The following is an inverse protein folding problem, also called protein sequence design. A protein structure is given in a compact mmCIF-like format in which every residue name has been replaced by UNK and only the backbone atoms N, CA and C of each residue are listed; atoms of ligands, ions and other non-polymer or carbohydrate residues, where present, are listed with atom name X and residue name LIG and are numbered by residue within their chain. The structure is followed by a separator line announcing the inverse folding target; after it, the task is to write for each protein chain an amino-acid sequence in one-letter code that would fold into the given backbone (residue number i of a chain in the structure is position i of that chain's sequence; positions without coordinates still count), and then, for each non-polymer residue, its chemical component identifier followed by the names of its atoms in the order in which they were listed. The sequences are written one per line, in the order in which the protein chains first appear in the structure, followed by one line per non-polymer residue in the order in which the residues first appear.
data_IF_955326571400
#
_entry.id   IF_955326571400
#
_cell.length_a   1.000
_cell.length_b   1.000
_cell.length_c   1.000
_cell.angle_alpha   90.00
_cell.angle_beta   90.00
_cell.angle_gamma   90.00
#
_symmetry.space_group_name_H-M   'P 1'
#
loop_
_entity.id
_entity.type
_entity.pdbx_description
1 polymer ?
#
# COMPACT_ATOMS: atom_id res chain seq x y z
N UNK A 1 15.10 -5.02 33.25
CA UNK A 1 13.99 -4.23 32.79
C UNK A 1 13.33 -4.59 31.25
N UNK A 2 13.52 -5.19 30.40
CA UNK A 2 13.28 -5.55 28.87
C UNK A 2 11.59 -5.68 28.81
N UNK A 3 11.09 -6.43 30.12
CA UNK A 3 9.77 -7.01 30.63
C UNK A 3 8.80 -6.04 30.17
N UNK A 4 9.08 -4.93 30.61
CA UNK A 4 7.67 -4.04 31.19
C UNK A 4 7.28 -3.28 29.88
N UNK A 5 7.73 -3.21 28.68
CA UNK A 5 7.21 -2.47 27.92
C UNK A 5 6.28 -3.21 26.44
N UNK A 6 7.02 -5.01 26.70
CA UNK A 6 6.34 -5.98 25.85
C UNK A 6 4.82 -5.70 26.62
N UNK A 7 4.65 -5.99 28.10
CA UNK A 7 3.54 -6.23 28.74
C UNK A 7 2.20 -5.29 28.25
N UNK A 8 2.44 -4.06 28.22
CA UNK A 8 1.99 -2.90 27.68
C UNK A 8 1.82 -2.35 26.58
N UNK A 9 2.30 -3.07 25.41
CA UNK A 9 2.24 -2.82 24.41
C UNK A 9 1.17 -3.61 23.35
N UNK A 10 0.79 -4.49 23.86
CA UNK A 10 -0.52 -5.14 23.80
C UNK A 10 -2.04 -4.89 24.48
N UNK A 11 -2.14 -4.60 25.48
CA UNK A 11 -2.86 -3.93 26.34
C UNK A 11 -3.80 -3.12 25.75
N UNK A 12 -5.18 -3.30 25.46
CA UNK A 12 -6.55 -2.82 24.76
C UNK A 12 -6.60 -3.68 23.17
N UNK A 13 -5.69 -3.90 22.98
CA UNK A 13 -6.00 -5.30 21.83
C UNK A 13 -5.92 -6.45 21.82
N UNK A 14 -6.01 -7.13 23.03
CA UNK A 14 -6.53 -8.83 22.75
C UNK A 14 -7.65 -8.72 22.32
N UNK A 15 -8.58 -8.33 22.09
CA UNK A 15 -9.89 -8.70 21.09
C UNK A 15 -9.86 -8.11 19.57
N UNK A 16 -8.69 -7.81 19.56
CA UNK A 16 -8.40 -7.31 18.01
C UNK A 16 -7.80 -8.43 17.06
N UNK A 17 -8.79 -9.13 16.43
CA UNK A 17 -7.87 -10.16 15.78
C UNK A 17 -7.91 -9.30 14.56
N UNK A 18 -6.56 -9.83 13.86
CA UNK A 18 -4.76 -9.31 13.39
C UNK A 18 -6.23 -8.50 12.15
N UNK A 19 -7.07 -9.40 11.53
CA UNK A 19 -7.65 -9.27 10.36
C UNK A 19 -8.76 -8.16 10.46
N UNK A 20 -8.66 -7.69 11.51
CA UNK A 20 -9.74 -6.33 11.82
C UNK A 20 -9.04 -5.10 11.94
N UNK A 21 -7.65 -5.24 11.36
CA UNK A 21 -7.08 -3.89 11.51
C UNK A 21 -6.77 -3.70 9.83
N UNK A 22 -7.37 -2.60 9.43
CA UNK A 22 -7.28 -1.85 7.68
C UNK A 22 -6.10 -1.39 8.04
N UNK A 23 -4.46 -1.86 7.51
CA UNK A 23 -3.74 -1.89 7.06
C UNK A 23 -3.37 0.25 6.66
N UNK A 24 -3.38 1.07 7.37
CA UNK A 24 -2.80 2.27 6.63
C UNK A 24 -2.05 2.18 5.64
N UNK A 25 -3.11 3.39 4.25
CA UNK A 25 -2.49 3.14 3.21
C UNK A 25 -2.02 4.25 3.04
N UNK A 26 -1.11 4.68 2.09
CA UNK A 26 -0.55 5.94 1.70
C UNK A 26 -1.14 6.27 0.25
N UNK A 27 -2.22 7.16 0.22
CA UNK A 27 -2.92 6.83 -1.35
C UNK A 27 -2.41 8.21 -2.03
N UNK A 28 -1.73 8.24 -3.09
CA UNK A 28 -2.20 9.21 -3.96
C UNK A 28 -3.03 9.81 -4.40
N UNK A 29 -3.65 10.97 -4.44
CA UNK A 29 -4.81 11.65 -4.48
C UNK A 29 -4.75 11.63 -6.38
N UNK A 30 -5.60 11.83 -6.97
CA UNK A 30 -5.79 11.81 -8.58
C UNK A 30 -7.46 12.55 -8.62
N UNK A 31 -7.23 13.18 -9.69
CA UNK A 31 -8.24 14.26 -10.22
C UNK A 31 -9.82 12.94 -10.37
N UNK A 32 -9.84 11.65 -10.32
CA UNK A 32 -10.92 10.82 -10.04
C UNK A 32 -11.29 10.22 -8.65
N UNK A 33 -10.15 10.92 -7.67
CA UNK A 33 -10.11 9.99 -6.68
C UNK A 33 -11.60 10.74 -5.67
N UNK A 34 -12.07 9.44 -5.09
CA UNK A 34 -13.23 10.11 -4.09
C UNK A 34 -13.42 10.96 -3.27
N UNK A 35 -12.22 10.93 -2.47
CA UNK A 35 -11.63 11.75 -1.25
C UNK A 35 -11.14 13.15 -1.42
N UNK A 36 -10.82 13.53 -3.23
CA UNK A 36 -10.89 14.46 -3.37
C UNK A 36 -12.06 15.51 -4.60
N UNK A 37 -13.15 14.81 -3.72
CA UNK A 37 -14.20 15.05 -4.92
C UNK A 37 -15.12 16.17 -3.43
N UNK A 38 -15.08 17.29 -3.69
CA UNK A 38 -16.37 17.80 -2.47
C UNK A 38 -17.40 17.53 -2.52
N UNK A 39 -17.85 16.79 -3.73
CA UNK A 39 -19.57 16.50 -3.33
C UNK A 39 -19.92 14.76 -3.48
N UNK A 40 -18.91 14.21 -3.14
CA UNK A 40 -18.50 12.51 -3.02
C UNK A 40 -18.78 12.20 -0.99
N UNK A 41 -19.44 11.46 -0.95
CA UNK A 41 -19.57 11.24 0.55
C UNK A 41 -18.05 10.46 1.04
N UNK A 42 -17.66 10.04 0.46
CA UNK A 42 -15.84 10.18 1.19
C UNK A 42 -15.11 11.30 0.79
N UNK A 43 -15.55 12.58 0.82
CA UNK A 43 -14.46 13.38 0.41
C UNK A 43 -13.95 14.05 2.28
N UNK A 44 -12.35 14.14 1.57
CA UNK A 44 -11.82 14.71 2.41
C UNK A 44 -11.31 16.08 2.97
N UNK A 45 -11.63 16.77 3.75
CA UNK A 45 -11.76 18.37 3.86
C UNK A 45 -10.37 18.92 3.71
N UNK A 46 -10.35 19.67 2.39
CA UNK A 46 -8.96 20.19 1.89
C UNK A 46 -8.05 19.38 0.95
N UNK A 47 -8.55 18.08 0.62
CA UNK A 47 -8.01 16.83 0.22
C UNK A 47 -7.78 17.28 -1.22
N UNK A 48 -6.91 17.21 -2.08
CA UNK A 48 -7.04 17.86 -3.76
C UNK A 48 -6.05 16.54 -4.27
N UNK A 49 -5.84 16.90 -5.86
CA UNK A 49 -5.40 15.88 -6.79
C UNK A 49 -3.86 16.91 -6.58
N UNK A 50 -2.87 15.39 -6.20
CA UNK A 50 -1.78 15.56 -6.28
C UNK A 50 -1.27 15.49 -5.02
N UNK A 51 -1.98 15.18 -3.75
CA UNK A 51 -1.70 15.04 -2.44
C UNK A 51 -1.46 13.90 -2.45
N UNK A 52 -0.92 13.35 -1.33
CA UNK A 52 -1.18 12.11 -0.35
C UNK A 52 -2.18 11.95 1.04
N UNK A 53 -2.64 10.87 1.04
CA UNK A 53 -3.53 10.75 2.10
C UNK A 53 -3.78 9.30 2.61
N UNK A 54 -2.99 9.30 4.23
CA UNK A 54 -3.07 8.49 4.90
C UNK A 54 -5.09 7.85 4.76
N UNK A 55 -5.04 6.27 4.52
CA UNK A 55 -6.55 6.19 4.67
C UNK A 55 -7.09 5.61 6.00
N UNK A 56 -6.40 5.89 7.18
CA UNK A 56 -6.74 5.44 7.87
C UNK A 56 -6.69 6.50 8.74
N UNK A 57 -5.82 7.85 9.42
CA UNK A 57 -5.80 8.26 10.41
C UNK A 57 -6.47 9.70 9.59
N UNK A 58 -6.43 9.89 8.67
CA UNK A 58 -7.04 10.61 6.82
C UNK A 58 -6.15 11.94 6.69
N UNK A 59 -4.79 12.14 7.35
CA UNK A 59 -3.77 12.97 7.70
C UNK A 59 -3.57 13.29 5.76
N UNK A 60 -3.29 14.37 5.33
CA UNK A 60 -2.69 14.95 4.14
C UNK A 60 -1.76 15.48 3.97
N UNK A 61 -0.93 15.30 3.44
CA UNK A 61 0.22 15.48 2.70
C UNK A 61 0.69 16.30 1.04
N UNK A 62 1.33 17.17 1.50
CA UNK A 62 1.54 17.83 0.11
C UNK A 62 2.57 17.16 -0.88
N UNK A 63 1.92 17.14 -1.98
CA UNK A 63 2.66 16.65 -2.94
C UNK A 63 3.78 17.27 -3.49
N UNK A 64 4.01 18.44 -3.66
CA UNK A 64 4.85 18.93 -4.24
C UNK A 64 5.98 18.96 -3.36
N UNK A 65 6.22 18.92 -2.24
CA UNK A 65 6.99 18.97 -0.90
C UNK A 65 7.58 17.63 -0.82
N UNK A 66 6.93 16.46 -1.05
CA UNK A 66 7.13 15.09 -1.22
C UNK A 66 6.73 14.68 0.64
N UNK A 67 7.33 13.77 0.80
CA UNK A 67 7.29 12.79 1.91
C UNK A 67 8.27 12.22 2.50
N UNK A 68 9.16 12.57 3.27
CA UNK A 68 10.28 12.23 3.91
C UNK A 68 9.87 10.43 4.79
N UNK A 69 10.16 9.36 4.19
CA UNK A 69 9.73 8.14 4.94
C UNK A 69 10.78 7.21 5.35
N UNK A 70 10.64 6.54 6.36
CA UNK A 70 11.90 5.56 6.49
C UNK A 70 11.18 4.16 5.57
N UNK A 71 11.65 3.34 4.88
CA UNK A 71 11.65 1.96 4.62
C UNK A 71 11.62 0.98 6.11
N UNK A 72 10.39 -0.20 5.89
CA UNK A 72 10.66 -0.77 6.87
C UNK A 72 10.59 -2.40 6.20
N UNK A 73 9.87 -2.33 5.25
CA UNK A 73 9.80 -3.84 5.16
C UNK A 73 9.01 -3.76 3.33
N UNK A 74 9.56 -5.52 2.37
CA UNK A 74 8.93 -5.24 0.91
C UNK A 74 8.33 -6.07 0.86
N UNK A 75 6.99 -6.64 0.33
CA UNK A 75 6.41 -7.42 0.13
C UNK A 75 5.65 -7.49 -1.36
N UNK A 76 5.90 -8.83 -1.94
CA UNK A 76 5.44 -8.87 -3.14
C UNK A 76 3.71 -9.80 -3.01
N UNK A 77 3.17 -9.22 -3.96
CA UNK A 77 1.68 -10.03 -3.38
C UNK A 77 0.86 -10.20 -5.20
N UNK A 78 0.31 -10.98 -5.20
CA UNK A 78 -1.13 -10.42 -6.20
C UNK A 78 -2.06 -10.60 -6.36
N UNK A 79 -2.53 -9.72 -6.91
CA UNK A 79 -3.96 -9.09 -6.02
C UNK A 79 -4.89 -9.48 -7.48
N UNK A 80 -6.58 -9.88 -7.19
CA UNK A 80 -7.30 -10.41 -8.32
C UNK A 80 -8.27 -9.61 -8.20
N UNK A 81 -8.52 -8.89 -9.25
CA UNK A 81 -9.33 -7.77 -9.53
C UNK A 81 -10.86 -7.70 -10.41
N UNK A 82 -11.62 -7.50 -9.91
CA UNK A 82 -13.04 -7.55 -11.17
C UNK A 82 -12.82 -6.09 -11.79
N UNK A 83 -13.32 -6.12 -13.15
CA UNK A 83 -13.51 -5.20 -13.85
C UNK A 83 -14.13 -4.06 -13.11
N UNK A 84 -14.02 -2.68 -13.47
CA UNK A 84 -14.19 -1.47 -13.14
C UNK A 84 -15.63 -1.36 -13.17
N UNK A 85 -16.72 -1.12 -12.45
CA UNK A 85 -17.94 -1.21 -12.07
C UNK A 85 -18.78 -2.78 -11.77
N UNK A 86 -17.99 -4.13 -11.72
CA UNK A 86 -18.26 -5.17 -11.98
C UNK A 86 -18.00 -5.80 -10.12
N UNK A 87 -17.06 -5.15 -9.87
CA UNK A 87 -16.90 -5.17 -8.53
C UNK A 87 -16.69 -4.54 -7.41
N UNK A 88 -16.27 -5.06 -6.21
CA UNK A 88 -16.48 -4.24 -5.03
C UNK A 88 -15.42 -3.44 -4.89
N UNK A 89 -14.68 -2.59 -5.34
CA UNK A 89 -13.37 -1.71 -5.86
C UNK A 89 -12.73 -1.97 -4.77
N UNK A 90 -12.59 -3.23 -3.99
CA UNK A 90 -11.55 -3.83 -3.61
C UNK A 90 -11.09 -5.16 -4.13
N UNK A 91 -9.43 -5.91 -3.85
CA UNK A 91 -9.01 -7.18 -4.74
C UNK A 91 -10.01 -7.26 -4.43
N UNK A 92 -10.57 -9.22 -4.91
CA UNK A 92 -11.60 -9.91 -4.48
C UNK A 92 -10.69 -11.03 -3.96
N UNK A 93 -9.53 -11.39 -4.14
CA UNK A 93 -8.22 -12.32 -3.48
C UNK A 93 -7.00 -11.63 -3.59
N UNK A 94 -6.22 -11.96 -2.47
CA UNK A 94 -4.93 -11.84 -2.06
C UNK A 94 -4.02 -12.96 -2.18
N UNK A 95 -2.74 -13.06 -2.92
CA UNK A 95 -2.30 -13.95 -3.27
C UNK A 95 -0.85 -13.74 -2.86
N UNK A 96 -0.02 -14.38 -2.22
CA UNK A 96 1.55 -14.08 -2.05
C UNK A 96 2.10 -14.39 -3.21
N UNK A 97 3.55 -13.89 -3.21
CA UNK A 97 4.79 -14.13 -4.48
C UNK A 97 4.56 -15.29 -4.27
N UNK A 98 4.67 -16.44 -3.75
CA UNK A 98 4.59 -17.59 -3.93
C UNK A 98 3.65 -18.62 -4.74
N UNK A 99 2.56 -18.03 -4.93
CA UNK A 99 1.17 -18.73 -5.38
C UNK A 99 1.38 -18.83 -7.00
N UNK A 100 1.11 -19.52 -7.26
CA UNK A 100 0.91 -20.34 -9.00
C UNK A 100 -0.05 -19.69 -9.65
N UNK A 101 -0.84 -18.34 -9.31
CA UNK A 101 -2.05 -17.84 -9.64
C UNK A 101 -1.92 -16.90 -10.81
N UNK A 102 -0.38 -17.00 -11.24
CA UNK A 102 -0.12 -16.26 -12.98
C UNK A 102 -0.53 -17.67 -13.98
N UNK A 103 0.16 -18.67 -13.39
CA UNK A 103 0.10 -19.72 -14.41
C UNK A 103 -1.29 -20.35 -14.83
N UNK A 104 -2.14 -20.07 -13.75
CA UNK A 104 -3.81 -20.27 -14.19
C UNK A 104 -4.88 -18.71 -15.28
N UNK A 105 -3.71 -18.31 -15.79
CA UNK A 105 -4.20 -16.95 -16.14
C UNK A 105 -4.33 -17.23 -17.79
N UNK A 106 -4.42 -16.44 -18.40
CA UNK A 106 -4.47 -16.10 -19.89
C UNK A 106 -4.39 -14.59 -20.25
N UNK A 107 -3.44 -14.48 -21.23
CA UNK A 107 -4.00 -12.49 -21.73
C UNK A 107 -4.79 -12.58 -22.60
N UNK A 108 -5.70 -11.48 -22.07
CA UNK A 108 -6.72 -10.91 -22.49
C UNK A 108 -6.57 -9.78 -23.51
N UNK A 109 -7.42 -9.40 -24.37
CA UNK A 109 -7.24 -8.30 -25.52
C UNK A 109 -6.49 -7.03 -25.29
N UNK A 110 -6.80 -6.94 -23.62
CA UNK A 110 -6.15 -5.42 -23.15
C UNK A 110 -5.34 -5.30 -22.34
N UNK A 111 -4.21 -6.57 -22.81
CA UNK A 111 -3.11 -7.12 -22.03
C UNK A 111 -2.83 -7.66 -20.70
N UNK A 112 -3.67 -7.81 -20.32
CA UNK A 112 -4.23 -7.91 -18.39
C UNK A 112 -3.93 -9.97 -18.60
N UNK A 113 -3.36 -10.14 -17.12
CA UNK A 113 -3.62 -11.70 -16.98
C UNK A 113 -4.72 -11.75 -16.57
N UNK A 114 -5.71 -12.50 -17.06
CA UNK A 114 -7.26 -12.70 -16.77
C UNK A 114 -7.11 -14.45 -16.05
N UNK A 115 -8.30 -14.63 -15.54
CA UNK A 115 -8.42 -15.85 -15.16
C UNK A 115 -9.46 -16.37 -15.63
N UNK A 116 -10.18 -17.47 -15.73
CA UNK A 116 -11.35 -18.11 -15.99
C UNK A 116 -12.95 -17.50 -15.87
N UNK A 117 -12.87 -17.03 -14.51
CA UNK A 117 -13.95 -15.89 -13.79
C UNK A 117 -13.90 -14.41 -14.98
N UNK A 118 -12.89 -14.15 -15.37
CA UNK A 118 -12.63 -12.75 -16.37
C UNK A 118 -12.27 -11.88 -15.36
N UNK A 119 -11.92 -12.01 -14.25
CA UNK A 119 -10.90 -11.57 -13.33
C UNK A 119 -9.60 -11.06 -13.77
N UNK A 120 -8.62 -10.02 -13.26
CA UNK A 120 -7.79 -9.63 -13.97
C UNK A 120 -6.76 -9.89 -12.80
N UNK A 121 -5.43 -9.96 -12.46
CA UNK A 121 -4.37 -10.51 -11.40
C UNK A 121 -3.11 -9.46 -11.99
N UNK A 122 -3.41 -8.36 -10.52
CA UNK A 122 -2.23 -7.72 -11.07
C UNK A 122 -0.84 -7.92 -9.79
N UNK A 123 0.42 -7.96 -10.41
CA UNK A 123 1.18 -7.70 -9.25
C UNK A 123 1.70 -6.25 -8.51
N UNK A 124 1.71 -6.69 -7.36
CA UNK A 124 1.73 -5.24 -6.81
C UNK A 124 2.90 -5.70 -5.61
N UNK A 125 3.85 -4.66 -5.37
CA UNK A 125 4.59 -4.28 -4.72
C UNK A 125 4.35 -3.55 -3.62
N UNK A 126 3.90 -4.41 -2.47
CA UNK A 126 3.68 -3.35 -0.85
C UNK A 126 4.82 -2.73 -0.46
N UNK A 127 5.61 -1.43 -0.04
CA UNK A 127 6.32 -0.99 0.49
C UNK A 127 6.04 -0.30 2.15
N UNK A 128 6.09 -1.06 2.89
CA UNK A 128 5.75 -0.56 4.41
C UNK A 128 6.82 0.04 4.92
N UNK A 129 6.85 1.26 5.32
CA UNK A 129 7.15 2.60 5.79
C UNK A 129 6.47 2.95 6.88
N UNK A 130 7.53 3.95 7.85
CA UNK A 130 7.14 4.80 8.64
C UNK A 130 7.50 6.25 7.91
N UNK A 131 6.11 7.20 8.31
CA UNK A 131 6.38 8.47 7.61
C UNK A 131 6.88 9.46 8.44
N UNK A 132 7.55 9.91 8.36
CA UNK A 132 8.45 11.32 9.16
C UNK A 132 7.50 12.55 9.10
N UNK A 133 7.12 13.08 9.56
CA UNK A 133 6.19 14.31 10.38
C UNK A 133 6.66 14.99 11.59
N UNK A 134 6.55 16.27 11.14
CA UNK A 134 7.11 17.51 11.86
C UNK A 134 6.36 17.32 13.63
N UNK A 135 5.36 16.55 14.06
CA UNK A 135 5.49 16.10 15.68
C UNK A 135 5.22 14.63 15.75
N UNK A 136 4.87 14.19 14.89
CA UNK A 136 4.51 12.66 14.49
C UNK A 136 4.92 11.72 13.65
N UNK A 137 5.53 10.55 14.13
CA UNK A 137 5.47 9.48 12.84
C UNK A 137 4.42 8.36 13.12
N UNK A 138 3.96 8.36 11.07
CA UNK A 138 3.01 7.36 11.13
C UNK A 138 3.66 6.14 10.58
N UNK A 139 2.84 5.13 10.58
CA UNK A 139 3.25 4.32 9.52
C UNK A 139 2.34 3.95 8.75
N UNK A 140 2.31 3.30 7.49
CA UNK A 140 1.90 3.44 5.95
C UNK A 140 2.34 2.04 5.52
N UNK A 141 2.03 1.79 4.61
CA UNK A 141 1.75 0.86 3.24
C UNK A 141 1.70 1.75 2.27
N UNK A 142 2.99 1.82 1.17
CA UNK A 142 2.59 2.29 -0.47
C UNK A 142 2.71 0.87 -1.82
N UNK A 143 1.26 0.78 -1.75
CA UNK A 143 1.09 -0.23 -2.97
C UNK A 143 1.62 0.33 -4.25
N UNK A 144 2.68 -0.77 -4.86
CA UNK A 144 2.67 -0.36 -6.22
C UNK A 144 2.32 -1.17 -7.54
N UNK A 145 1.81 -0.93 -8.16
CA UNK A 145 1.15 -2.37 -9.08
C UNK A 145 2.04 -2.71 -10.41
N UNK A 146 2.24 -3.07 -10.94
CA UNK A 146 3.50 -3.95 -12.16
C UNK A 146 3.71 -2.68 -12.65
N UNK A 147 2.40 -1.68 -13.39
CA UNK A 147 3.00 -0.55 -14.42
C UNK A 147 3.60 0.75 -13.90
N UNK A 148 3.68 0.28 -12.06
CA UNK A 148 4.81 1.27 -11.11
C UNK A 148 5.71 0.56 -10.98
N UNK A 149 5.76 -0.58 -11.45
CA UNK A 149 7.09 -1.66 -11.16
C UNK A 149 8.68 -0.86 -11.27
N UNK A 150 8.67 -0.24 -12.10
CA UNK A 150 10.08 0.54 -12.75
C UNK A 150 10.62 1.48 -11.68
N UNK A 151 9.42 2.32 -10.54
CA UNK A 151 10.07 2.67 -9.32
C UNK A 151 10.08 1.76 -8.44
N UNK A 152 9.23 0.74 -7.87
CA UNK A 152 9.47 0.03 -6.88
C UNK A 152 10.32 -0.83 -7.31
N UNK A 153 11.32 -1.42 -8.49
CA UNK A 153 12.37 -1.57 -8.57
C UNK A 153 13.67 -0.72 -8.03
N UNK A 154 13.53 0.64 -8.77
CA UNK A 154 14.66 1.60 -8.45
C UNK A 154 14.54 2.19 -7.40
N UNK A 155 13.41 1.52 -6.13
CA UNK A 155 13.67 2.03 -4.83
C UNK A 155 14.12 0.48 -3.89
N UNK A 156 13.77 -0.43 -4.41
CA UNK A 156 14.27 -1.70 -3.87
C UNK A 156 16.09 -2.03 -4.21
N UNK A 157 16.42 -1.07 -5.53
CA UNK A 157 17.79 -1.60 -5.71
C UNK A 157 18.76 -0.13 -4.69
N UNK A 158 17.60 1.16 -4.63
CA UNK A 158 18.80 1.86 -3.63
C UNK A 158 18.96 1.32 -2.51
N UNK A 159 17.91 1.02 -1.70
CA UNK A 159 17.58 0.49 -0.21
C UNK A 159 18.75 -0.93 -0.57
N UNK A 160 18.76 -1.75 -1.49
CA UNK A 160 19.91 -3.00 -1.00
C UNK A 160 21.28 -2.27 -1.31
N UNK A 161 21.60 -0.91 -1.93
CA UNK A 161 22.97 -0.58 -1.97
C UNK A 161 23.19 0.30 -0.59
N UNK A 162 22.44 0.76 -0.19
CA UNK A 162 22.52 1.38 1.57
C UNK A 162 22.67 0.23 2.35
N UNK A 163 22.20 -0.94 2.06
CA UNK A 163 22.10 -2.03 2.96
C UNK A 163 23.81 -2.74 2.86
N UNK A 164 24.44 -2.78 1.72
CA UNK A 164 25.53 -3.01 1.68
C UNK A 164 26.91 -1.92 1.81
N UNK A 165 26.47 -0.74 2.07
CA UNK A 165 27.64 0.09 2.51
C UNK A 165 27.68 0.33 3.82
N UNK A 166 26.03 -0.27 4.58
CA UNK A 166 26.24 0.06 5.99
C UNK A 166 26.64 -1.23 7.12
N UNK A 167 27.56 -1.28 7.77
CA UNK A 167 28.19 -2.43 8.28
C UNK A 167 26.43 -3.12 9.05
N UNK A 168 25.71 -2.18 9.60
CA UNK A 168 24.63 -2.46 10.47
C UNK A 168 23.37 -1.79 9.44
N UNK A 169 23.26 -2.53 8.21
CA UNK A 169 21.55 -2.33 7.70
C UNK A 169 20.72 -2.34 8.52
N UNK A 170 19.47 -1.85 8.21
CA UNK A 170 18.27 -2.04 8.76
C UNK A 170 17.75 -3.52 8.89
#
# INVERSE_FOLDING_TARGET
SAGLFEADAQKGFENVKTGSLAPPILKLLQNGSAEAQKRNQNYVEGAEPGMFLNTVTKQLYNGDKGIQVIPCHYKLEFQEWADYGTGSGRPENIYPDSSDVLDKTTKGPDGKDRLQNGNYILTVGQHFVIILGEKSSETAMISMSSSQGKISRKWNSMMKSISLDGKDGP
#
